data_IF_329166637123
#
_entry.id   IF_329166637123
#
_cell.length_a   1.000
_cell.length_b   1.000
_cell.length_c   1.000
_cell.angle_alpha   90.00
_cell.angle_beta   90.00
_cell.angle_gamma   90.00
#
_symmetry.space_group_name_H-M   'P 1'
#
loop_
_entity.id
_entity.type
_entity.pdbx_description
1 polymer ?
#
# COMPACT_ATOMS: atom_id res chain seq x y z
N UNK A 1 -27.81 26.08 -22.22
CA UNK A 1 -27.89 24.67 -21.16
C UNK A 1 -27.90 23.62 -21.37
N UNK A 2 -26.53 23.01 -21.42
CA UNK A 2 -26.21 22.19 -21.27
C UNK A 2 -27.27 20.86 -20.55
N UNK A 3 -28.21 19.78 -20.43
CA UNK A 3 -28.52 19.09 -19.49
C UNK A 3 -27.43 18.06 -19.34
N UNK A 4 -26.92 18.11 -17.49
CA UNK A 4 -26.02 17.51 -17.06
C UNK A 4 -26.98 16.30 -17.06
N UNK A 5 -26.93 15.42 -17.49
CA UNK A 5 -27.82 13.64 -17.78
C UNK A 5 -26.45 13.27 -16.95
N UNK A 6 -26.25 13.64 -15.30
CA UNK A 6 -25.19 12.75 -14.64
C UNK A 6 -26.70 11.69 -14.23
N UNK A 7 -26.22 10.50 -15.01
CA UNK A 7 -26.53 9.29 -14.62
C UNK A 7 -25.68 8.85 -13.10
N UNK A 8 -25.96 8.52 -11.96
CA UNK A 8 -25.83 7.85 -10.91
C UNK A 8 -25.08 6.79 -11.60
N UNK A 9 -23.85 6.64 -11.22
CA UNK A 9 -23.36 5.30 -11.16
C UNK A 9 -24.40 4.16 -10.47
N UNK A 10 -24.55 3.19 -11.66
CA UNK A 10 -25.64 1.96 -10.57
C UNK A 10 -24.45 0.96 -10.29
N UNK A 11 -22.91 1.11 -10.75
CA UNK A 11 -21.99 -0.22 -10.48
C UNK A 11 -21.94 -0.17 -8.89
N UNK A 12 -21.76 -1.37 -8.48
CA UNK A 12 -22.01 -1.35 -6.99
C UNK A 12 -20.49 -1.65 -6.64
N UNK A 13 -19.53 -2.46 -7.29
CA UNK A 13 -18.26 -2.39 -7.04
C UNK A 13 -17.27 -1.29 -7.84
N UNK A 14 -16.33 -1.26 -7.75
CA UNK A 14 -14.93 -0.27 -8.29
C UNK A 14 -14.40 -1.46 -9.14
N UNK A 15 -14.27 -2.35 -8.57
CA UNK A 15 -13.42 -3.52 -9.39
C UNK A 15 -14.16 -4.51 -9.86
N UNK A 16 -15.36 -4.91 -10.38
CA UNK A 16 -16.61 -5.74 -10.33
C UNK A 16 -15.59 -7.03 -10.22
N UNK A 17 -14.58 -7.25 -11.45
CA UNK A 17 -13.71 -8.32 -11.46
C UNK A 17 -13.31 -9.08 -10.31
N UNK A 18 -12.14 -8.51 -9.85
CA UNK A 18 -11.62 -8.65 -8.84
C UNK A 18 -12.65 -8.93 -7.37
N UNK A 19 -13.46 -7.97 -7.23
CA UNK A 19 -13.99 -7.65 -5.79
C UNK A 19 -15.22 -9.00 -5.87
N UNK A 20 -15.96 -9.50 -7.36
CA UNK A 20 -16.85 -10.61 -7.09
C UNK A 20 -15.76 -12.21 -7.82
N UNK A 21 -14.96 -12.20 -7.72
CA UNK A 21 -14.11 -13.19 -8.28
C UNK A 21 -14.27 -14.94 -7.49
N UNK A 22 -14.62 -15.63 -7.79
CA UNK A 22 -14.92 -16.57 -6.78
C UNK A 22 -13.16 -17.16 -5.92
N UNK A 23 -13.35 -17.73 -4.80
CA UNK A 23 -12.65 -18.03 -3.54
C UNK A 23 -11.39 -18.87 -4.14
N UNK A 24 -11.79 -19.42 -5.33
CA UNK A 24 -11.25 -20.79 -6.34
C UNK A 24 -10.06 -19.71 -6.71
N UNK A 25 -10.54 -18.29 -7.54
CA UNK A 25 -9.39 -17.61 -8.21
C UNK A 25 -8.43 -16.40 -7.14
N UNK A 26 -9.57 -15.84 -6.15
CA UNK A 26 -8.77 -15.50 -4.97
C UNK A 26 -7.47 -16.42 -4.32
N UNK A 27 -7.55 -17.36 -4.40
CA UNK A 27 -6.41 -18.16 -4.05
C UNK A 27 -5.63 -18.75 -4.81
N UNK A 28 -5.39 -18.88 -5.75
CA UNK A 28 -4.77 -19.01 -7.02
C UNK A 28 -4.27 -17.20 -7.46
N UNK A 29 -4.36 -16.38 -7.19
CA UNK A 29 -3.78 -14.95 -7.56
C UNK A 29 -3.15 -14.89 -5.66
N UNK A 30 -3.59 -14.59 -5.12
CA UNK A 30 -2.42 -14.63 -3.74
C UNK A 30 -1.57 -15.40 -3.88
N UNK A 31 -1.38 -16.72 -4.22
CA UNK A 31 -0.56 -17.49 -4.53
C UNK A 31 0.88 -16.66 -5.65
N UNK A 32 0.06 -16.22 -6.98
CA UNK A 32 0.97 -15.66 -7.43
C UNK A 32 1.65 -14.65 -6.86
N UNK A 33 0.83 -13.87 -6.48
CA UNK A 33 1.52 -12.57 -5.68
C UNK A 33 2.74 -12.67 -4.31
N UNK A 34 2.16 -13.26 -3.31
CA UNK A 34 2.85 -14.26 -2.82
C UNK A 34 4.59 -14.63 -3.27
N UNK A 35 4.53 -15.27 -4.31
CA UNK A 35 5.89 -15.60 -5.48
C UNK A 35 6.07 -14.86 -5.34
N UNK A 36 5.72 -13.68 -6.42
CA UNK A 36 6.62 -12.27 -6.78
C UNK A 36 6.82 -11.57 -5.66
N UNK A 37 5.79 -11.03 -4.48
CA UNK A 37 6.53 -10.48 -3.21
C UNK A 37 7.71 -11.33 -2.49
N UNK A 38 8.05 -12.45 -2.53
CA UNK A 38 8.61 -13.15 -2.00
C UNK A 38 10.07 -12.95 -2.71
N UNK A 39 10.09 -13.21 -3.82
CA UNK A 39 10.95 -13.09 -4.99
C UNK A 39 11.52 -11.94 -4.97
N UNK A 40 10.95 -10.79 -5.15
CA UNK A 40 11.18 -9.69 -5.19
C UNK A 40 12.19 -8.92 -4.05
N UNK A 41 11.79 -9.61 -2.87
CA UNK A 41 12.25 -8.98 -1.40
C UNK A 41 13.64 -9.88 -1.70
N UNK A 42 13.51 -11.39 -1.82
CA UNK A 42 15.12 -11.78 -2.22
C UNK A 42 16.04 -11.43 -3.33
N UNK A 43 15.43 -10.90 -4.28
CA UNK A 43 16.85 -10.25 -5.23
C UNK A 43 16.72 -9.19 -4.89
N UNK A 44 15.47 -8.08 -3.99
CA UNK A 44 15.86 -6.62 -4.55
C UNK A 44 16.78 -6.38 -3.34
N UNK A 45 16.53 -6.85 -2.23
CA UNK A 45 17.01 -6.77 -0.90
C UNK A 45 18.01 -7.43 -0.18
N UNK A 46 19.16 -6.62 0.38
CA UNK A 46 19.93 -7.33 0.96
C UNK A 46 19.54 -7.97 2.14
N UNK A 47 18.88 -7.16 2.97
CA UNK A 47 18.29 -8.24 4.37
C UNK A 47 17.46 -9.54 4.44
N UNK A 48 16.80 -9.15 3.40
CA UNK A 48 15.60 -10.00 3.09
C UNK A 48 16.73 -11.45 2.96
N UNK A 49 17.26 -11.04 1.47
CA UNK A 49 18.00 -12.29 1.08
C UNK A 49 19.18 -13.26 2.36
N UNK A 50 20.09 -12.48 3.00
CA UNK A 50 20.29 -12.57 4.18
C UNK A 50 19.65 -13.68 5.36
N UNK A 51 18.10 -12.98 5.54
CA UNK A 51 17.15 -13.79 6.36
C UNK A 51 16.83 -14.73 5.81
N UNK A 52 16.38 -15.17 4.56
CA UNK A 52 16.01 -16.23 3.90
C UNK A 52 16.79 -17.71 3.85
N UNK A 53 17.82 -16.94 3.42
CA UNK A 53 19.07 -18.02 3.14
C UNK A 53 19.45 -18.46 4.70
N UNK A 54 19.50 -17.49 5.70
CA UNK A 54 19.49 -18.28 7.00
C UNK A 54 18.53 -19.01 7.82
N UNK A 55 17.46 -19.02 7.35
CA UNK A 55 16.46 -19.78 7.61
C UNK A 55 16.21 -20.88 6.56
N UNK A 56 17.06 -20.93 5.71
CA UNK A 56 17.01 -22.18 4.64
C UNK A 56 15.92 -22.14 3.30
N UNK A 57 14.85 -21.17 3.27
CA UNK A 57 13.88 -21.13 2.55
C UNK A 57 14.46 -20.17 1.67
N UNK A 58 13.60 -20.30 0.41
CA UNK A 58 13.60 -19.71 -0.99
C UNK A 58 12.45 -19.79 -1.20
N UNK A 59 12.16 -18.58 -2.13
CA UNK A 59 10.60 -18.63 -3.20
C UNK A 59 10.49 -19.63 -4.04
N UNK A 60 11.56 -20.07 -4.81
CA UNK A 60 11.40 -21.26 -5.52
C UNK A 60 10.04 -22.42 -4.95
N UNK A 61 10.41 -22.61 -3.28
CA UNK A 61 9.95 -23.77 -2.79
C UNK A 61 8.47 -23.54 -2.70
N UNK A 62 8.02 -22.14 -2.42
CA UNK A 62 6.38 -22.16 -2.60
C UNK A 62 5.73 -22.59 -3.46
N UNK A 63 4.98 -23.74 -2.66
CA UNK A 63 4.05 -24.55 -3.49
C UNK A 63 2.06 -24.24 -3.12
N UNK A 64 2.27 -23.35 -1.82
CA UNK A 64 0.72 -23.51 -1.16
C UNK A 64 0.93 -21.94 -0.31
N UNK A 65 -0.36 -21.92 -0.16
CA UNK A 65 -0.14 -20.01 0.37
C UNK A 65 0.21 -20.03 1.88
N UNK A 66 0.41 -21.28 3.00
CA UNK A 66 0.55 -22.04 4.01
C UNK A 66 1.79 -21.82 4.23
N UNK A 67 2.87 -21.87 3.15
CA UNK A 67 4.13 -22.37 2.86
C UNK A 67 4.99 -20.52 3.39
N UNK A 68 3.99 -20.04 3.45
CA UNK A 68 4.59 -18.59 4.16
C UNK A 68 4.88 -18.81 5.95
N UNK A 69 4.77 -19.70 6.21
CA UNK A 69 4.87 -19.97 8.06
C UNK A 69 6.15 -20.52 7.91
N UNK A 70 7.06 -20.66 6.68
CA UNK A 70 8.32 -20.78 7.18
C UNK A 70 9.72 -20.10 6.78
N UNK A 71 8.92 -17.95 6.49
CA UNK A 71 9.69 -17.39 5.82
C UNK A 71 9.82 -16.65 7.57
N UNK A 72 11.16 -16.15 7.58
CA UNK A 72 11.09 -15.35 9.36
C UNK A 72 10.03 -13.97 8.86
N UNK A 73 9.39 -13.93 9.85
CA UNK A 73 8.93 -13.13 10.48
C UNK A 73 9.53 -11.54 10.41
N UNK A 74 9.10 -10.42 10.64
CA UNK A 74 9.72 -9.07 11.05
C UNK A 74 8.92 -8.08 12.11
N UNK A 75 10.21 -7.50 12.63
CA UNK A 75 9.36 -6.50 13.60
C UNK A 75 9.69 -5.09 13.70
N UNK A 76 8.58 -4.26 14.21
CA UNK A 76 8.92 -2.98 14.17
C UNK A 76 10.70 -2.41 14.82
N UNK A 77 10.37 -2.78 15.90
CA UNK A 77 12.15 -2.83 15.96
C UNK A 77 12.87 -2.80 15.02
N UNK A 78 13.31 -4.01 13.96
CA UNK A 78 14.03 -4.81 13.38
C UNK A 78 13.84 -3.60 12.62
N UNK A 79 13.13 -3.22 12.06
CA UNK A 79 12.70 -2.32 10.80
C UNK A 79 13.69 -0.92 10.69
N UNK A 80 13.71 -0.52 12.00
CA UNK A 80 14.26 0.81 11.86
C UNK A 80 15.92 0.69 12.54
N UNK A 81 15.96 -0.37 13.09
CA UNK A 81 17.74 -1.30 13.43
C UNK A 81 18.57 -1.09 11.81
N UNK A 82 17.76 -1.37 10.93
CA UNK A 82 17.67 -1.58 9.30
C UNK A 82 17.80 -0.34 9.10
N UNK A 83 17.43 0.54 9.24
CA UNK A 83 16.77 2.16 8.35
C UNK A 83 18.48 2.67 9.21
N UNK A 84 18.58 2.58 10.34
CA UNK A 84 19.75 3.17 10.79
C UNK A 84 20.62 2.61 10.75
N UNK A 85 20.80 1.59 10.51
CA UNK A 85 22.47 0.86 9.67
C UNK A 85 22.84 0.98 8.71
N UNK A 86 21.67 1.28 7.66
CA UNK A 86 22.07 2.02 6.20
C UNK A 86 21.33 2.88 5.86
N UNK A 87 21.80 4.29 6.03
CA UNK A 87 20.71 5.43 5.53
C UNK A 87 20.86 5.52 3.94
N UNK A 88 19.25 5.65 3.44
CA UNK A 88 18.78 6.43 4.36
C UNK A 88 16.96 5.38 4.62
N UNK A 89 16.92 4.29 4.02
CA UNK A 89 15.97 3.74 3.83
C UNK A 89 15.98 2.09 4.63
N UNK A 90 17.15 1.64 4.87
CA UNK A 90 17.80 0.16 5.37
C UNK A 90 17.94 -0.56 4.11
N UNK A 91 19.12 -1.67 4.45
CA UNK A 91 18.87 -2.54 3.29
C UNK A 91 17.97 -3.62 3.13
N UNK A 92 16.74 -3.48 4.02
CA UNK A 92 15.19 -3.75 3.71
C UNK A 92 14.63 -3.18 2.43
N UNK A 93 15.17 -1.80 2.15
CA UNK A 93 14.85 -1.71 0.68
C UNK A 93 15.09 -2.41 -0.31
N UNK A 94 14.17 -2.73 -1.03
CA UNK A 94 14.16 -3.96 -2.54
C UNK A 94 14.19 -2.90 -3.84
N UNK A 95 14.58 -1.85 -4.15
CA UNK A 95 14.48 -1.14 -5.18
C UNK A 95 15.48 -0.17 -5.05
N UNK A 96 16.22 -0.06 -5.88
CA UNK A 96 16.88 1.31 -5.83
C UNK A 96 16.59 3.25 -5.39
N UNK A 97 16.91 3.59 -4.07
CA UNK A 97 16.61 5.03 -4.22
C UNK A 97 15.80 6.13 -5.08
N UNK A 98 16.32 5.68 -5.86
CA UNK A 98 16.13 6.72 -6.99
C UNK A 98 14.68 6.24 -7.61
N UNK A 99 14.25 5.38 -7.40
CA UNK A 99 12.99 4.75 -7.86
C UNK A 99 11.32 5.34 -6.95
N UNK A 100 11.95 5.83 -5.63
CA UNK A 100 11.24 5.99 -4.17
C UNK A 100 10.73 7.93 -4.70
N UNK A 101 9.62 7.82 -4.50
CA UNK A 101 8.72 9.05 -5.06
C UNK A 101 8.16 9.34 -4.04
N UNK A 102 7.36 8.85 -2.90
CA UNK A 102 7.05 9.35 -1.44
C UNK A 102 7.28 8.08 -0.55
N UNK A 103 7.50 8.83 0.88
CA UNK A 103 7.70 8.66 1.74
C UNK A 103 6.97 8.92 2.95
N UNK A 104 5.98 7.89 3.60
CA UNK A 104 5.30 8.20 4.74
C UNK A 104 6.27 7.80 6.36
N UNK A 105 5.91 8.43 7.53
CA UNK A 105 6.95 8.20 8.76
C UNK A 105 5.47 8.15 9.63
N UNK A 106 6.49 6.87 10.86
CA UNK A 106 5.36 6.76 11.99
C UNK A 106 5.37 7.98 12.67
N UNK A 107 4.81 9.03 13.52
CA UNK A 107 4.86 10.03 14.79
C UNK A 107 5.81 9.65 15.38
N UNK A 108 6.83 8.55 15.90
CA UNK A 108 7.46 8.26 16.43
C UNK A 108 7.68 8.89 18.09
N UNK A 109 6.38 7.96 18.75
CA UNK A 109 6.31 8.57 20.22
C UNK A 109 7.59 7.82 20.97
N UNK A 110 8.72 7.41 20.48
CA UNK A 110 10.04 6.72 20.83
C UNK A 110 10.90 7.23 20.44
N UNK A 111 10.69 8.62 19.57
CA UNK A 111 12.09 9.25 19.22
C UNK A 111 12.57 8.99 17.69
N UNK A 112 12.45 7.92 17.38
CA UNK A 112 13.10 7.16 15.71
C UNK A 112 11.98 7.15 14.82
N UNK A 113 11.52 7.51 14.10
CA UNK A 113 10.03 7.15 13.26
C UNK A 113 10.58 6.44 12.22
N UNK A 114 9.79 5.58 11.79
CA UNK A 114 10.14 4.27 10.81
C UNK A 114 9.71 5.33 9.32
N UNK A 115 10.42 4.84 8.27
CA UNK A 115 10.39 5.78 7.47
C UNK A 115 9.89 4.51 6.56
N UNK A 116 8.71 4.35 5.63
CA UNK A 116 7.82 3.39 4.58
C UNK A 116 7.92 4.57 3.10
N UNK A 117 9.17 4.01 2.21
CA UNK A 117 9.24 4.77 0.98
C UNK A 117 8.07 3.68 -0.29
N UNK A 118 7.84 4.29 -0.92
CA UNK A 118 7.07 4.07 -2.10
C UNK A 118 7.54 4.59 -3.17
N UNK A 119 7.70 3.30 -4.24
CA UNK A 119 7.58 4.07 -5.42
C UNK A 119 6.72 4.57 -5.98
N UNK A 120 6.74 4.79 -7.69
CA UNK A 120 5.42 5.66 -8.27
C UNK A 120 4.17 4.51 -8.52
N UNK A 121 4.67 3.21 -8.82
CA UNK A 121 4.00 2.31 -8.71
C UNK A 121 2.94 1.64 -7.66
N UNK A 122 3.66 1.85 -6.42
CA UNK A 122 3.63 1.50 -5.28
C UNK A 122 2.02 2.77 -4.38
N UNK A 123 2.41 3.71 -5.26
CA UNK A 123 1.45 4.88 -4.61
C UNK A 123 0.44 5.14 -5.78
N UNK A 124 0.54 4.49 -6.76
CA UNK A 124 -0.63 4.69 -8.04
C UNK A 124 -1.58 3.47 -7.41
N UNK A 125 -0.87 2.06 -7.04
CA UNK A 125 -1.71 1.30 -6.64
C UNK A 125 -2.23 1.17 -5.32
N UNK A 126 -1.77 2.13 -4.25
CA UNK A 126 -2.30 2.49 -3.50
C UNK A 126 -3.14 3.43 -3.74
N UNK A 127 -3.36 4.31 -4.25
CA UNK A 127 -4.43 5.25 -4.81
C UNK A 127 -5.88 4.73 -5.08
N UNK A 128 -5.33 3.54 -6.23
CA UNK A 128 -6.70 2.37 -6.73
C UNK A 128 -7.28 1.58 -5.67
N UNK A 129 -7.03 1.34 -4.50
CA UNK A 129 -6.91 0.67 -3.63
C UNK A 129 -7.76 2.05 -2.49
N UNK A 130 -7.38 2.96 -2.35
CA UNK A 130 -8.40 3.73 -1.57
C UNK A 130 -9.38 4.01 -2.28
N UNK A 131 -9.47 4.18 -3.73
CA UNK A 131 -10.47 4.49 -4.37
C UNK A 131 -11.24 3.63 -4.33
N UNK A 132 -11.44 2.44 -4.39
CA UNK A 132 -12.11 1.37 -4.09
C UNK A 132 -12.59 1.19 -2.59
N UNK A 133 -11.82 1.47 -1.69
CA UNK A 133 -12.60 1.93 -0.05
C UNK A 133 -12.84 2.87 -0.09
N UNK A 134 -13.23 3.94 -0.85
CA UNK A 134 -14.42 5.19 -0.86
C UNK A 134 -15.25 4.37 -1.28
N UNK A 135 -15.61 4.04 -2.43
CA UNK A 135 -16.36 3.73 -3.57
C UNK A 135 -17.12 2.21 -2.73
N UNK A 136 -16.75 1.32 -1.97
CA UNK A 136 -17.19 0.40 -1.31
C UNK A 136 -18.51 1.18 -0.14
N UNK A 137 -17.47 2.19 0.26
CA UNK A 137 -18.32 3.45 1.65
C UNK A 137 -19.98 3.77 1.03
N UNK A 138 -19.79 3.88 0.01
CA UNK A 138 -20.46 4.25 -0.66
C UNK A 138 -20.61 5.91 -1.19
N UNK A 139 -18.81 6.40 -1.36
CA UNK A 139 -18.68 7.79 -1.94
C UNK A 139 -19.35 7.74 -3.70
N UNK A 140 -19.60 8.30 -4.08
CA UNK A 140 -19.88 8.71 -5.49
C UNK A 140 -19.31 10.08 -6.17
N UNK A 141 -19.05 10.47 -7.14
CA UNK A 141 -18.67 10.93 -8.26
C UNK A 141 -19.63 12.57 -7.67
N UNK A 142 -20.95 12.44 -7.52
CA UNK A 142 -21.48 13.85 -6.83
C UNK A 142 -20.86 13.92 -5.53
N UNK A 143 -20.54 13.41 -4.61
CA UNK A 143 -20.23 13.18 -3.17
C UNK A 143 -19.25 14.43 -2.95
N UNK A 144 -19.24 15.19 -1.65
CA UNK A 144 -18.51 15.80 -1.20
C UNK A 144 -17.90 15.53 -0.09
N UNK A 145 -16.60 15.43 0.04
CA UNK A 145 -15.66 14.45 0.95
C UNK A 145 -14.87 15.73 1.40
N UNK A 146 -15.08 15.93 3.17
CA UNK A 146 -14.11 16.94 3.57
C UNK A 146 -12.54 16.06 4.33
N UNK A 147 -11.61 16.21 4.05
CA UNK A 147 -10.50 15.23 4.46
C UNK A 147 -9.77 16.76 5.55
N UNK A 148 -9.78 15.95 6.76
CA UNK A 148 -9.61 16.85 7.98
C UNK A 148 -8.08 16.35 8.49
N UNK A 149 -7.35 15.53 7.17
CA UNK A 149 -5.92 15.31 8.25
C UNK A 149 -5.07 15.56 7.22
N UNK A 150 -3.59 16.19 8.20
CA UNK A 150 -2.61 17.05 7.50
C UNK A 150 -2.26 16.06 6.85
N UNK A 151 -1.66 16.41 5.37
CA UNK A 151 -0.71 16.38 4.72
C UNK A 151 1.11 16.15 4.34
N UNK A 152 1.15 15.96 5.85
CA UNK A 152 2.98 15.86 6.09
C UNK A 152 2.95 14.34 6.22
N UNK A 153 3.80 13.66 6.76
CA UNK A 153 4.54 12.25 7.02
C UNK A 153 3.41 11.10 7.08
N UNK A 154 2.31 11.48 7.99
CA UNK A 154 1.21 10.76 7.76
C UNK A 154 0.87 10.18 6.85
N UNK A 155 0.47 8.67 6.75
CA UNK A 155 0.36 8.09 5.30
C UNK A 155 -1.91 8.39 4.65
N UNK A 156 -2.10 8.74 6.22
CA UNK A 156 -3.67 8.84 5.92
C UNK A 156 -3.90 10.46 5.29
N UNK A 157 -2.67 11.10 5.06
CA UNK A 157 -3.31 12.46 4.12
C UNK A 157 -3.21 11.96 2.82
N UNK A 158 -2.63 11.53 2.20
CA UNK A 158 -2.52 10.91 0.75
C UNK A 158 -4.19 10.06 0.46
N UNK A 159 -4.61 9.61 1.44
CA UNK A 159 -5.55 8.57 0.93
C UNK A 159 -6.85 9.26 0.21
N UNK A 160 -7.03 10.85 0.70
CA UNK A 160 -8.24 11.91 -0.40
C UNK A 160 -7.95 11.52 -1.76
N UNK A 161 -6.35 11.53 -2.31
CA UNK A 161 -6.18 11.47 -3.68
C UNK A 161 -7.50 10.00 -4.40
N UNK A 162 -7.43 9.12 -3.09
CA UNK A 162 -8.36 8.06 -3.80
C UNK A 162 -9.68 7.99 -3.93
N UNK A 163 -10.65 9.26 -3.01
CA UNK A 163 -11.75 9.66 -3.02
C UNK A 163 -11.82 11.10 -4.20
N UNK A 164 -10.44 11.45 -4.69
CA UNK A 164 -10.78 12.51 -5.58
C UNK A 164 -10.34 11.16 -7.05
N UNK A 165 -9.82 10.39 -6.77
CA UNK A 165 -9.60 9.07 -7.88
C UNK A 165 -11.28 8.75 -8.33
N UNK A 166 -12.08 8.39 -7.44
CA UNK A 166 -13.46 8.07 -7.70
C UNK A 166 -14.31 9.17 -8.16
N UNK A 167 -13.68 10.36 -8.33
CA UNK A 167 -14.59 11.60 -8.85
C UNK A 167 -15.17 12.74 -8.15
N UNK A 168 -15.17 12.51 -6.63
CA UNK A 168 -15.46 13.14 -5.70
C UNK A 168 -15.30 14.25 -5.68
N UNK A 169 -15.45 15.22 -5.12
CA UNK A 169 -15.47 16.91 -5.03
C UNK A 169 -14.56 17.02 -3.56
N UNK A 170 -13.30 16.99 -3.53
CA UNK A 170 -12.27 16.74 -2.19
C UNK A 170 -12.31 17.80 -1.73
N UNK A 171 -12.55 18.35 -0.13
CA UNK A 171 -12.60 19.52 0.73
C UNK A 171 -11.00 19.26 1.09
N UNK A 172 -9.73 19.89 1.35
CA UNK A 172 -8.54 19.39 1.75
C UNK A 172 -8.61 20.50 3.18
N UNK A 173 -9.11 20.23 3.92
CA UNK A 173 -9.42 21.33 5.14
C UNK A 173 -8.09 21.25 6.28
N UNK A 174 -7.07 20.15 5.86
CA UNK A 174 -5.67 20.19 6.85
C UNK A 174 -6.00 19.78 8.25
N UNK A 175 -5.80 20.44 9.12
CA UNK A 175 -5.54 20.13 10.62
C UNK A 175 -7.00 21.06 11.09
N UNK A 176 -8.12 21.03 11.02
CA UNK A 176 -8.82 21.41 11.59
C UNK A 176 -8.96 21.81 13.32
N UNK A 177 -8.71 23.07 13.99
CA UNK A 177 -8.43 22.86 15.43
C UNK A 177 -10.71 22.45 16.05
N UNK A 178 -9.99 21.64 16.64
CA UNK A 178 -11.37 21.50 17.36
C UNK A 178 -12.30 22.94 18.35
#
# INVERSE_FOLDING_TARGET
MAKLTSGASTEKFWDAKLETQSRQEWDELKLVLLKKHLRHAYEGSPYYRHSFDQAKVHPDKIKTLIDIQYFPTIEKKLIRERQEAVLPFGDLLAVPERDVVYISTSSGSTGIPTASPFTAQDFEDWIDYEARQFYSSGLRPEDRYCHALNFSLFVGGPCVLGAQKVGALTIHAGTIPS
#
